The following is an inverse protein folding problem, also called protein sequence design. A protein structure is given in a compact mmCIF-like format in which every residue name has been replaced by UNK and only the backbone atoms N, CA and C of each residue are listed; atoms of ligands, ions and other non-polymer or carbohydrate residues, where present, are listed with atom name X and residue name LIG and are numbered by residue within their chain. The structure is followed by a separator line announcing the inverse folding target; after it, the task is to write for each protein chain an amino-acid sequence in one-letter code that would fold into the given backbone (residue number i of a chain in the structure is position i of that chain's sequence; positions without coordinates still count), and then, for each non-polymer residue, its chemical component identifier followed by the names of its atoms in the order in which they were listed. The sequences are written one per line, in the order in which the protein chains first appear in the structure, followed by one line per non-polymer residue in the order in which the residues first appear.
data_IF_817546028246
#
_entry.id   IF_817546028246
#
_cell.length_a   1.000
_cell.length_b   1.000
_cell.length_c   1.000
_cell.angle_alpha   90.00
_cell.angle_beta   90.00
_cell.angle_gamma   90.00
#
_symmetry.space_group_name_H-M   'P 1'
#
loop_
_entity.id
_entity.type
_entity.pdbx_description
1 polymer ?
#
# COMPACT_ATOMS: atom_id res chain seq x y z
N UNK A 1 30.46 -6.05 13.98
CA UNK A 1 32.07 -6.74 12.88
C UNK A 1 32.99 -7.46 14.41
N UNK A 2 33.00 -6.27 15.72
CA UNK A 2 34.24 -6.46 16.25
C UNK A 2 33.67 -8.10 17.38
N UNK A 3 32.31 -8.62 17.05
CA UNK A 3 31.87 -9.64 17.96
C UNK A 3 31.87 -11.00 16.93
N UNK A 4 32.56 -11.12 15.79
CA UNK A 4 31.98 -12.10 14.98
C UNK A 4 30.68 -12.49 14.60
N UNK A 5 29.88 -11.54 15.38
CA UNK A 5 27.99 -11.94 14.57
C UNK A 5 27.77 -11.27 13.16
N UNK A 6 27.07 -12.31 12.79
CA UNK A 6 26.38 -12.30 11.47
C UNK A 6 25.52 -10.94 11.22
N UNK A 7 25.51 -10.32 10.67
CA UNK A 7 24.31 -9.10 10.12
C UNK A 7 23.58 -9.71 9.15
N UNK A 8 22.64 -9.16 9.36
CA UNK A 8 21.88 -9.26 7.71
C UNK A 8 21.14 -8.10 7.93
N UNK A 9 21.07 -7.37 6.87
CA UNK A 9 20.14 -6.18 6.46
C UNK A 9 19.44 -6.53 5.47
N UNK A 10 17.96 -5.78 5.63
CA UNK A 10 17.07 -5.87 4.46
C UNK A 10 16.41 -4.52 3.83
N UNK A 11 16.95 -4.06 2.18
CA UNK A 11 16.31 -3.17 1.50
C UNK A 11 15.24 -3.37 1.19
N UNK A 12 14.19 -2.70 1.34
CA UNK A 12 12.47 -2.51 1.00
C UNK A 12 11.62 -2.06 -0.41
N UNK A 13 12.77 -0.88 -0.25
CA UNK A 13 12.57 0.05 -1.47
C UNK A 13 13.68 -0.16 -2.46
N UNK A 14 13.34 0.11 -3.63
CA UNK A 14 14.18 -0.04 -5.46
C UNK A 14 15.46 1.06 -5.29
N UNK A 15 15.84 1.33 -4.53
CA UNK A 15 16.93 2.20 -4.24
C UNK A 15 17.55 2.24 -2.61
N UNK A 16 18.86 1.85 -2.32
CA UNK A 16 19.03 1.98 -0.55
C UNK A 16 18.96 3.17 0.12
N UNK A 17 18.31 3.07 0.69
CA UNK A 17 18.38 4.47 2.15
C UNK A 17 19.38 4.66 2.77
N UNK A 18 19.59 5.64 3.48
CA UNK A 18 20.32 6.44 3.94
C UNK A 18 21.13 5.14 5.22
N UNK A 19 19.85 4.31 5.94
CA UNK A 19 20.68 3.63 7.07
C UNK A 19 21.18 2.28 6.43
N UNK A 20 20.16 1.67 5.25
CA UNK A 20 21.43 0.72 4.51
C UNK A 20 22.43 0.99 3.83
N UNK A 21 23.05 2.19 3.54
CA UNK A 21 23.71 2.73 2.93
C UNK A 21 25.29 2.50 4.03
N UNK A 22 24.70 3.24 5.21
CA UNK A 22 25.51 3.01 6.19
C UNK A 22 25.80 1.63 6.96
N UNK A 23 24.93 0.78 6.97
CA UNK A 23 25.09 -0.57 6.79
C UNK A 23 25.82 -1.53 6.06
N UNK A 24 25.32 -1.28 4.89
CA UNK A 24 26.33 -2.34 3.63
C UNK A 24 27.70 -2.51 4.26
N UNK A 25 28.57 -1.77 4.55
CA UNK A 25 29.73 -2.12 4.68
C UNK A 25 30.01 -3.16 5.88
N UNK A 26 29.04 -2.85 6.87
CA UNK A 26 28.97 -3.73 7.72
C UNK A 26 28.43 -5.11 8.19
N UNK A 27 27.50 -5.23 6.74
CA UNK A 27 26.74 -6.23 6.83
C UNK A 27 27.18 -7.81 6.12
N UNK A 28 26.66 -8.90 6.34
CA UNK A 28 27.11 -9.84 6.48
C UNK A 28 26.18 -10.38 4.55
N UNK A 29 24.90 -9.92 4.66
CA UNK A 29 24.29 -10.40 3.70
C UNK A 29 23.04 -8.79 3.58
N UNK A 30 22.87 -8.41 2.17
CA UNK A 30 21.73 -7.37 2.12
C UNK A 30 20.38 -8.34 1.22
N UNK A 31 19.87 -8.41 1.81
CA UNK A 31 18.49 -8.84 0.64
C UNK A 31 17.78 -7.58 0.60
N UNK A 32 17.01 -8.06 -0.46
CA UNK A 32 16.13 -6.65 -0.95
C UNK A 32 14.94 -7.45 -1.97
N UNK A 33 14.17 -6.41 -2.05
CA UNK A 33 12.52 -6.94 -2.72
C UNK A 33 12.55 -7.00 -4.15
N UNK A 34 13.94 -5.97 -5.02
CA UNK A 34 13.63 -5.59 -5.85
C UNK A 34 14.47 -5.95 -6.79
N UNK A 35 14.52 -6.95 -8.12
CA UNK A 35 15.37 -7.21 -8.87
C UNK A 35 16.69 -6.06 -9.19
N UNK A 36 15.96 -4.99 -9.78
CA UNK A 36 16.60 -3.84 -9.95
C UNK A 36 17.62 -3.34 -8.66
N UNK A 37 17.05 -3.66 -7.43
CA UNK A 37 18.09 -3.04 -6.40
C UNK A 37 19.68 -3.67 -6.15
N UNK A 38 19.39 -4.62 -6.86
CA UNK A 38 21.15 -5.39 -6.99
C UNK A 38 22.18 -4.98 -7.42
N UNK A 39 21.96 -4.01 -8.68
CA UNK A 39 22.73 -3.21 -9.00
C UNK A 39 23.42 -2.31 -8.13
N UNK A 40 22.72 -1.79 -6.96
CA UNK A 40 22.93 -1.17 -6.32
C UNK A 40 23.64 -1.38 -4.78
N UNK A 41 23.68 -3.14 -4.91
CA UNK A 41 24.45 -3.44 -3.75
C UNK A 41 25.47 -4.09 -4.18
N UNK A 42 27.03 -4.51 -3.20
CA UNK A 42 27.87 -5.35 -3.58
C UNK A 42 27.54 -6.92 -3.70
N UNK A 43 27.82 -7.01 -4.87
CA UNK A 43 27.21 -8.71 -5.49
C UNK A 43 27.74 -9.60 -4.21
N UNK A 44 28.65 -9.65 -3.67
CA UNK A 44 29.17 -10.85 -2.91
C UNK A 44 28.17 -10.54 -1.91
N UNK A 45 27.45 -9.64 -1.56
CA UNK A 45 26.57 -9.31 -0.42
C UNK A 45 25.50 -9.31 -0.69
N UNK A 46 24.60 -9.18 -1.83
CA UNK A 46 23.53 -8.83 -2.49
C UNK A 46 22.38 -10.50 -2.63
N UNK A 47 21.25 -10.49 -1.77
CA UNK A 47 20.27 -11.42 -1.91
C UNK A 47 19.16 -11.26 -2.54
N UNK A 48 18.35 -11.32 -3.23
CA UNK A 48 17.49 -11.00 -3.88
C UNK A 48 16.24 -12.04 -3.24
N UNK A 49 15.59 -11.58 -1.91
CA UNK A 49 14.53 -12.42 -1.02
C UNK A 49 13.03 -12.19 -1.37
N UNK A 50 12.71 -10.92 -1.73
CA UNK A 50 11.46 -10.42 -1.95
C UNK A 50 10.97 -9.95 -0.47
N UNK A 51 10.18 -9.54 -0.19
CA UNK A 51 9.60 -8.96 1.18
C UNK A 51 8.57 -9.88 1.93
N UNK A 52 9.21 -10.07 3.33
CA UNK A 52 8.79 -10.82 4.28
C UNK A 52 7.09 -10.45 4.38
N UNK A 53 5.96 -11.45 3.59
CA UNK A 53 4.68 -11.06 4.25
C UNK A 53 4.43 -11.80 5.60
N UNK A 54 3.08 -10.88 6.24
CA UNK A 54 2.39 -11.48 7.64
C UNK A 54 1.60 -12.79 7.23
N UNK A 55 1.65 -13.78 7.53
CA UNK A 55 1.13 -15.21 7.61
C UNK A 55 -0.68 -14.57 7.65
N UNK A 56 -0.64 -13.87 8.45
CA UNK A 56 -2.35 -13.25 9.06
C UNK A 56 -2.87 -12.95 8.06
N UNK A 57 -2.13 -11.94 7.11
CA UNK A 57 -2.88 -11.57 5.93
C UNK A 57 -3.88 -12.68 5.04
N UNK A 58 -3.14 -13.73 5.13
CA UNK A 58 -4.08 -14.75 4.70
C UNK A 58 -5.08 -15.70 5.04
N UNK A 59 -5.45 -15.24 6.59
CA UNK A 59 -6.58 -15.76 7.22
C UNK A 59 -7.59 -14.74 7.21
N UNK A 60 -7.78 -13.49 6.20
CA UNK A 60 -8.92 -13.00 6.35
C UNK A 60 -10.13 -13.71 5.67
N UNK A 61 -11.65 -13.31 6.23
CA UNK A 61 -12.72 -13.72 6.25
C UNK A 61 -13.64 -12.98 5.62
N UNK A 62 -14.02 -12.73 3.87
CA UNK A 62 -14.68 -11.87 3.41
C UNK A 62 -16.07 -11.72 3.98
N UNK A 63 -17.16 -12.46 4.69
CA UNK A 63 -18.75 -12.14 5.25
C UNK A 63 -18.12 -11.72 6.95
N UNK A 64 -17.36 -11.37 6.73
CA UNK A 64 -17.03 -10.83 8.19
C UNK A 64 -16.28 -9.30 8.17
N UNK A 65 -15.34 -9.30 7.00
CA UNK A 65 -14.73 -8.10 6.54
C UNK A 65 -16.05 -7.13 5.49
N UNK A 66 -17.44 -7.58 4.87
CA UNK A 66 -18.55 -7.57 5.15
C UNK A 66 -19.73 -6.92 6.32
N UNK A 67 -19.56 -7.79 7.26
CA UNK A 67 -20.03 -7.55 7.99
C UNK A 67 -19.65 -6.52 9.08
N UNK A 68 -18.18 -6.17 9.49
CA UNK A 68 -17.38 -4.71 9.59
C UNK A 68 -18.25 -4.00 9.20
N UNK A 69 -18.34 -3.82 8.33
CA UNK A 69 -18.55 -2.68 7.58
C UNK A 69 -20.16 -2.29 7.50
N UNK A 70 -20.96 -3.31 7.86
CA UNK A 70 -22.45 -3.29 7.27
C UNK A 70 -22.68 -3.24 5.99
N UNK A 71 -21.89 -3.77 5.08
CA UNK A 71 -21.78 -3.97 3.83
C UNK A 71 -22.31 -5.61 3.30
N UNK A 72 -23.13 -5.63 2.20
CA UNK A 72 -23.61 -6.87 1.44
C UNK A 72 -22.77 -6.98 0.29
N UNK A 73 -23.26 -7.90 -0.52
CA UNK A 73 -22.88 -8.56 -1.93
C UNK A 73 -23.08 -8.09 -3.12
N UNK A 74 -23.90 -6.83 -3.00
CA UNK A 74 -24.85 -5.82 -4.09
C UNK A 74 -24.03 -5.03 -5.21
N UNK A 75 -22.56 -4.85 -4.51
CA UNK A 75 -21.73 -3.90 -5.20
C UNK A 75 -20.18 -4.59 -5.00
N UNK A 76 -19.47 -4.31 -5.63
CA UNK A 76 -17.68 -4.85 -5.12
C UNK A 76 -17.17 -3.73 -4.30
N UNK A 77 -16.78 -4.21 -3.32
CA UNK A 77 -15.73 -3.78 -2.38
C UNK A 77 -14.74 -2.57 -2.75
N UNK A 78 -14.50 -1.26 -2.95
CA UNK A 78 -13.02 -0.71 -2.40
C UNK A 78 -12.62 -0.68 -1.70
N UNK A 79 -11.47 -0.76 -1.63
CA UNK A 79 -10.39 -0.43 -0.05
C UNK A 79 -9.86 1.12 -0.89
N UNK A 80 -9.73 2.25 0.21
CA UNK A 80 -8.85 2.91 -0.26
C UNK A 80 -7.76 3.29 1.45
N UNK A 81 -7.00 3.03 1.06
CA UNK A 81 -5.42 3.35 1.85
C UNK A 81 -4.68 4.08 1.86
N UNK A 82 -3.85 5.24 2.38
CA UNK A 82 -2.82 6.34 2.43
C UNK A 82 -2.02 5.45 3.10
N UNK A 83 -1.69 4.51 3.91
CA UNK A 83 -0.86 4.38 5.11
C UNK A 83 -0.91 5.54 6.59
N UNK A 84 -0.24 4.55 7.40
CA UNK A 84 -0.97 4.76 8.71
C UNK A 84 -1.39 6.23 9.10
N UNK A 85 -0.64 7.62 8.66
CA UNK A 85 -0.82 8.64 8.46
C UNK A 85 -2.09 8.93 7.63
N UNK A 86 -2.41 8.52 6.86
CA UNK A 86 -3.21 9.17 6.02
C UNK A 86 -2.48 9.47 4.73
N UNK A 87 -3.26 9.82 3.73
CA UNK A 87 -3.13 10.70 2.20
C UNK A 87 -4.18 12.18 2.09
N UNK A 88 -3.43 13.06 2.68
CA UNK A 88 -4.57 14.16 2.52
C UNK A 88 -5.05 14.20 1.32
N UNK A 89 -4.45 13.69 0.01
CA UNK A 89 -4.80 13.99 -0.95
C UNK A 89 -5.79 13.04 -1.80
N UNK A 90 -5.50 11.77 -1.27
CA UNK A 90 -6.04 10.47 -1.54
C UNK A 90 -7.73 10.96 -0.63
N UNK A 91 -7.48 11.11 0.62
CA UNK A 91 -8.62 11.17 0.90
C UNK A 91 -9.60 12.08 0.56
N UNK A 92 -8.97 13.48 0.39
CA UNK A 92 -10.18 14.50 -0.26
C UNK A 92 -10.70 14.37 -1.58
N UNK A 93 -9.58 13.49 -2.29
CA UNK A 93 -10.27 13.15 -3.60
C UNK A 93 -11.21 11.64 -3.91
N UNK A 94 -11.30 11.19 -2.77
CA UNK A 94 -12.55 10.01 -2.39
C UNK A 94 -13.59 11.06 -2.25
N UNK A 95 -13.71 12.21 -1.11
CA UNK A 95 -14.70 12.17 -0.35
C UNK A 95 -15.56 13.54 -1.25
N UNK A 96 -14.83 13.98 -2.14
CA UNK A 96 -15.22 14.54 -3.51
C UNK A 96 -16.14 14.26 -4.13
N UNK A 97 -15.47 13.25 -4.27
CA UNK A 97 -16.32 12.06 -5.29
C UNK A 97 -17.08 10.69 -5.00
N UNK A 98 -17.32 11.12 -3.44
CA UNK A 98 -18.06 10.04 -2.68
C UNK A 98 -19.54 9.80 -2.99
N UNK A 99 -19.97 10.16 -3.73
CA UNK A 99 -22.10 10.01 -4.09
C UNK A 99 -21.23 9.28 -5.19
N UNK A 100 -20.64 9.38 -6.58
CA UNK A 100 -20.51 8.98 -8.11
C UNK A 100 -19.99 7.17 -7.09
N UNK A 101 -18.78 7.45 -7.28
CA UNK A 101 -18.10 6.08 -6.67
C UNK A 101 -19.06 5.30 -6.21
N UNK A 102 -20.15 5.55 -5.05
CA UNK A 102 -20.93 4.91 -4.53
C UNK A 102 -22.16 4.64 -5.24
N UNK A 103 -21.83 4.76 -6.29
CA UNK A 103 -23.41 4.38 -7.78
C UNK A 103 -22.28 3.12 -7.76
N UNK A 104 -21.51 2.45 -8.21
CA UNK A 104 -20.48 1.72 -8.46
C UNK A 104 -20.16 0.60 -7.25
N UNK A 105 -19.36 0.84 -6.16
CA UNK A 105 -18.86 0.72 -5.11
C UNK A 105 -19.34 0.48 -3.61
N UNK A 106 -19.21 -0.17 -2.97
CA UNK A 106 -18.81 0.10 -1.04
C UNK A 106 -17.68 0.46 -1.18
N UNK A 107 -17.41 1.70 -0.09
CA UNK A 107 -16.43 1.86 -0.03
C UNK A 107 -15.53 1.70 1.67
N UNK A 108 -14.65 0.79 1.86
CA UNK A 108 -13.79 1.01 2.82
C UNK A 108 -12.59 1.98 2.61
N UNK A 109 -12.78 2.60 4.06
CA UNK A 109 -11.72 3.79 4.00
C UNK A 109 -10.82 4.12 5.36
N UNK A 110 -9.61 3.69 4.66
CA UNK A 110 -8.68 3.90 5.88
C UNK A 110 -7.75 5.07 6.14
N UNK A 111 -8.72 6.23 6.58
CA UNK A 111 -8.45 7.36 6.54
C UNK A 111 -6.85 8.28 6.67
N UNK A 112 -6.46 6.83 7.67
CA UNK A 112 -5.53 7.29 8.64
C UNK A 112 -5.53 8.50 9.73
N UNK A 113 -4.77 8.17 11.09
CA UNK A 113 -4.92 8.90 12.47
C UNK A 113 -5.11 10.34 12.35
N UNK A 114 -6.50 10.53 12.97
CA UNK A 114 -7.04 12.54 12.64
C UNK A 114 -7.42 12.81 11.16
N UNK A 115 -7.99 11.63 10.75
CA UNK A 115 -8.92 12.14 9.51
C UNK A 115 -9.75 11.50 9.26
N UNK A 116 -10.42 10.95 10.15
CA UNK A 116 -11.76 10.34 10.34
C UNK A 116 -12.69 11.71 10.00
N UNK A 117 -13.84 11.06 9.60
CA UNK A 117 -14.65 12.58 9.32
C UNK A 117 -16.64 11.83 9.75
N UNK A 118 -16.24 12.86 10.97
CA UNK A 118 -17.67 12.34 11.74
C UNK A 118 -18.80 12.59 10.64
N UNK A 119 -18.56 13.76 9.34
CA UNK A 119 -20.13 14.36 9.04
C UNK A 119 -20.32 13.40 8.04
N UNK A 120 -19.71 12.07 7.52
CA UNK A 120 -19.74 11.14 6.76
C UNK A 120 -20.40 9.66 7.28
N UNK A 121 -20.49 9.77 8.89
CA UNK A 121 -21.14 8.81 9.30
C UNK A 121 -22.58 8.13 9.02
N UNK A 122 -22.99 6.75 8.78
CA UNK A 122 -24.16 6.43 8.59
C UNK A 122 -24.53 6.48 7.14
N UNK A 123 -23.26 7.17 6.10
CA UNK A 123 -23.49 7.20 4.87
C UNK A 123 -23.51 5.77 4.11
N UNK A 124 -24.57 4.99 2.91
CA UNK A 124 -24.80 3.66 3.53
C UNK A 124 -23.66 3.68 2.23
N UNK A 125 -23.06 2.07 2.22
CA UNK A 125 -21.80 1.96 1.49
C UNK A 125 -20.90 2.43 1.51
N UNK A 126 -20.29 3.50 2.82
CA UNK A 126 -19.31 4.16 3.14
C UNK A 126 -19.13 3.96 4.62
N UNK A 127 -17.28 3.61 4.58
CA UNK A 127 -17.04 3.06 6.11
C UNK A 127 -15.73 3.86 6.48
N UNK A 128 -15.42 4.37 7.20
CA UNK A 128 -14.04 4.71 7.78
C UNK A 128 -14.01 4.31 8.43
N UNK A 129 -12.19 4.41 8.87
CA UNK A 129 -11.36 3.40 9.69
C UNK A 129 -10.24 4.72 9.94
N UNK A 130 -9.85 5.24 10.76
CA UNK A 130 -8.40 5.95 11.08
C UNK A 130 -7.34 4.37 11.19
N UNK A 131 -7.87 3.66 11.63
CA UNK A 131 -6.63 2.56 11.64
C UNK A 131 -7.11 1.05 11.93
N UNK A 132 -7.03 -0.07 11.04
CA UNK A 132 -7.20 -1.33 11.06
C UNK A 132 -5.91 -1.68 11.68
N UNK A 133 -6.52 -2.89 12.40
CA UNK A 133 -5.34 -3.92 12.87
C UNK A 133 -5.44 -5.55 12.60
N UNK A 134 -6.54 -5.65 13.66
CA UNK A 134 -7.11 -7.35 13.67
C UNK A 134 -8.32 -7.52 12.46
N UNK A 135 -8.54 -6.06 12.46
CA UNK A 135 -9.80 -6.48 10.93
C UNK A 135 -9.28 -5.70 10.22
N UNK A 136 -8.00 -5.51 9.78
CA UNK A 136 -7.49 -5.03 8.38
C UNK A 136 -7.37 -6.62 7.31
N UNK A 137 -7.46 -7.91 7.75
CA UNK A 137 -7.17 -9.10 7.40
C UNK A 137 -8.77 -9.31 6.81
N UNK A 138 -9.75 -9.25 7.24
CA UNK A 138 -10.87 -9.12 6.85
C UNK A 138 -11.67 -8.48 6.35
N UNK A 139 -10.73 -6.98 6.31
CA UNK A 139 -10.98 -6.17 5.16
C UNK A 139 -10.52 -6.40 3.78
N UNK A 140 -9.66 -6.66 3.88
CA UNK A 140 -8.53 -7.53 2.55
C UNK A 140 -9.36 -8.48 1.71
N UNK A 141 -9.77 -9.63 3.10
CA UNK A 141 -10.30 -10.25 2.52
C UNK A 141 -11.95 -10.24 1.31
N UNK A 142 -12.81 -9.00 2.08
CA UNK A 142 -13.68 -8.36 1.41
C UNK A 142 -13.65 -7.82 0.10
N UNK A 143 -12.45 -6.86 0.68
CA UNK A 143 -12.16 -5.67 -1.21
C UNK A 143 -11.94 -6.45 -2.47
N UNK A 144 -12.30 -5.70 -3.57
CA UNK A 144 -12.22 -6.60 -4.66
C UNK A 144 -11.05 -5.70 -5.29
N UNK A 145 -11.09 -4.33 -5.04
CA UNK A 145 -10.20 -3.33 -5.88
C UNK A 145 -9.78 -2.35 -4.65
N UNK A 146 -8.19 -1.81 -5.09
CA UNK A 146 -7.49 -1.21 -3.78
C UNK A 146 -7.24 -0.11 -4.45
N UNK A 147 -7.12 1.14 -3.79
CA UNK A 147 -6.78 2.46 -3.89
C UNK A 147 -5.35 2.23 -2.55
N UNK A 148 -3.99 2.38 -3.32
CA UNK A 148 -3.26 2.70 -2.61
C UNK A 148 -2.11 3.41 -2.90
N UNK A 149 -1.42 4.27 -1.23
CA UNK A 149 0.24 5.07 -1.88
C UNK A 149 0.74 3.60 -2.81
N UNK A 150 2.31 4.10 -2.88
CA UNK A 150 3.17 2.83 -3.62
C UNK A 150 4.31 2.97 -2.30
N UNK A 151 4.26 2.03 -1.04
CA UNK A 151 4.93 1.87 0.03
C UNK A 151 5.27 0.46 -0.16
N UNK A 152 6.86 0.09 -0.49
CA UNK A 152 7.21 -1.05 -0.82
C UNK A 152 6.17 -2.05 -0.59
N UNK A 153 6.33 -2.48 0.84
CA UNK A 153 5.55 -3.11 1.77
C UNK A 153 4.13 -3.59 1.17
N UNK A 154 3.22 -2.58 1.61
CA UNK A 154 1.82 -2.39 0.88
C UNK A 154 2.21 -2.66 -0.85
N UNK A 155 2.75 -2.71 -1.52
CA UNK A 155 2.91 -2.87 -2.58
C UNK A 155 2.93 -4.68 -2.50
N UNK A 156 3.92 -5.05 -2.24
CA UNK A 156 4.26 -6.65 -2.01
C UNK A 156 3.38 -7.42 -1.48
N UNK A 157 2.42 -7.21 0.09
CA UNK A 157 1.63 -7.09 0.60
C UNK A 157 0.35 -7.11 -0.54
N UNK A 158 0.00 -6.15 -1.04
CA UNK A 158 -0.93 -6.65 -2.00
C UNK A 158 -1.24 -7.18 -3.19
N UNK A 159 -0.02 -7.57 -4.18
CA UNK A 159 0.78 -8.85 -4.73
C UNK A 159 0.28 -10.13 -4.46
N UNK A 160 1.03 -10.04 -3.22
CA UNK A 160 1.12 -11.35 -2.73
C UNK A 160 -0.63 -11.95 -2.38
N UNK A 161 -1.50 -10.92 -1.79
CA UNK A 161 -2.90 -11.03 -1.63
C UNK A 161 -3.71 -11.49 -3.05
N UNK A 162 -2.84 -11.01 -4.49
CA UNK A 162 -3.49 -10.81 -5.80
C UNK A 162 -4.51 -9.70 -6.23
N UNK A 163 -4.74 -8.77 -5.33
CA UNK A 163 -5.83 -8.14 -5.03
C UNK A 163 -5.44 -6.52 -6.24
N UNK A 164 -6.18 -6.66 -7.02
CA UNK A 164 -6.23 -5.98 -8.13
C UNK A 164 -5.92 -4.11 -7.91
N UNK A 165 -5.29 -3.23 -8.06
CA UNK A 165 -5.01 -1.66 -7.47
C UNK A 165 -4.54 -1.17 -8.26
N UNK A 166 -4.36 0.39 -7.68
CA UNK A 166 -4.35 1.75 -8.65
C UNK A 166 -3.04 2.14 -7.30
N UNK A 167 -2.22 2.43 -7.57
CA UNK A 167 -1.18 3.02 -6.90
C UNK A 167 -0.98 4.30 -7.22
N UNK A 168 -1.20 5.05 -6.27
CA UNK A 168 -1.23 6.58 -6.35
C UNK A 168 0.37 6.78 -5.37
N UNK A 169 1.45 7.41 -6.14
CA UNK A 169 2.60 7.46 -4.96
C UNK A 169 2.78 8.40 -4.61
N UNK A 170 3.62 8.85 -3.33
CA UNK A 170 3.84 10.18 -2.97
C UNK A 170 4.55 10.76 -3.74
N UNK A 171 4.60 12.48 -3.93
CA UNK A 171 4.99 12.88 -4.97
C UNK A 171 6.75 12.98 -4.48
N UNK A 172 7.25 13.27 -5.78
CA UNK A 172 9.48 13.73 -5.35
C UNK A 172 9.52 14.87 -4.65
N UNK A 173 8.46 15.68 -4.19
CA UNK A 173 8.33 17.00 -3.60
C UNK A 173 7.99 16.62 -2.47
N UNK A 174 7.60 15.76 -1.77
CA UNK A 174 7.17 15.20 -0.02
C UNK A 174 8.32 14.06 0.09
N UNK A 175 9.10 13.65 -0.74
CA UNK A 175 9.71 12.11 -0.29
C UNK A 175 10.73 12.45 -1.12
N UNK A 176 11.60 11.26 -0.69
CA UNK A 176 12.84 10.86 -1.71
C UNK A 176 12.78 10.23 -3.39
N UNK A 177 11.70 10.24 -3.33
CA UNK A 177 11.39 9.27 -4.71
C UNK A 177 10.53 8.39 -4.72
N UNK A 178 11.14 7.46 -3.59
CA UNK A 178 10.66 6.01 -3.25
C UNK A 178 9.83 5.20 -4.16
N UNK A 179 8.92 5.84 -3.76
CA UNK A 179 7.49 5.48 -4.20
C UNK A 179 7.21 5.65 -5.47
N UNK A 180 7.80 6.82 -6.21
CA UNK A 180 7.85 7.09 -8.07
C UNK A 180 8.34 5.81 -8.35
N UNK A 181 9.44 5.30 -7.65
CA UNK A 181 10.45 4.13 -8.38
C UNK A 181 9.62 3.01 -8.31
N UNK A 182 9.27 2.67 -7.05
CA UNK A 182 8.81 1.44 -6.72
C UNK A 182 7.11 1.24 -7.59
N UNK A 183 6.36 2.31 -7.68
CA UNK A 183 5.10 1.75 -8.67
C UNK A 183 5.74 1.21 -10.16
N UNK A 184 6.66 2.42 -10.83
CA UNK A 184 7.39 2.10 -11.97
C UNK A 184 7.79 1.00 -12.50
N UNK A 185 8.29 0.48 -11.22
CA UNK A 185 8.74 -1.28 -11.52
C UNK A 185 7.70 -2.19 -11.49
N UNK A 186 6.41 -2.06 -10.71
CA UNK A 186 5.55 -2.74 -10.44
C UNK A 186 4.66 -2.09 -11.60
N UNK A 187 4.41 -1.38 -12.30
CA UNK A 187 3.94 -0.89 -13.69
C UNK A 187 4.36 -1.46 -15.06
N UNK A 188 5.81 -1.51 -14.80
CA UNK A 188 6.65 -2.01 -16.08
C UNK A 188 6.17 -3.78 -16.08
N UNK A 189 6.21 -4.06 -14.72
CA UNK A 189 5.83 -5.83 -14.76
C UNK A 189 4.69 -5.84 -15.06
N UNK A 190 3.43 -5.37 -15.48
CA UNK A 190 1.96 -5.51 -15.93
C UNK A 190 1.27 -5.80 -14.75
N UNK A 191 1.96 -5.49 -13.42
CA UNK A 191 0.90 -5.91 -12.11
C UNK A 191 0.27 -4.59 -11.30
N UNK A 192 0.24 -3.65 -11.74
CA UNK A 192 -0.54 -2.20 -11.46
C UNK A 192 -0.81 -0.99 -12.66
N UNK A 193 -1.79 -0.57 -12.36
CA UNK A 193 -2.11 0.87 -12.67
C UNK A 193 -1.83 2.20 -11.99
N UNK A 194 -1.14 2.66 -12.29
CA UNK A 194 -0.14 3.68 -11.46
C UNK A 194 -1.25 5.33 -11.79
N UNK A 195 -1.39 5.88 -11.01
CA UNK A 195 -1.94 7.57 -11.40
C UNK A 195 -0.82 8.20 -10.65
N UNK A 196 -0.52 9.60 -11.16
CA UNK A 196 0.16 10.40 -10.23
C UNK A 196 -0.69 11.25 -9.97
N UNK A 197 0.03 11.42 -8.20
CA UNK A 197 -0.79 12.36 -7.10
C UNK A 197 -1.13 13.83 -7.78
N UNK A 198 -0.53 14.80 -8.85
CA UNK A 198 -0.74 15.81 -9.24
C UNK A 198 -1.65 15.36 -10.70
N UNK A 199 -1.92 14.13 -11.13
CA UNK A 199 -2.99 14.03 -12.05
C UNK A 199 -4.47 13.64 -10.92
N UNK A 200 -4.33 13.39 -10.04
CA UNK A 200 -5.40 12.85 -9.37
C UNK A 200 -6.52 14.37 -9.43
N UNK A 201 -7.42 13.77 -10.26
CA UNK A 201 -8.70 14.93 -10.73
C UNK A 201 -9.85 13.88 -9.98
N UNK A 202 -11.47 14.39 -10.20
CA UNK A 202 -12.42 13.58 -10.29
C UNK A 202 -12.57 13.00 -11.47
N UNK A 203 -11.99 13.72 -12.57
CA UNK A 203 -12.44 13.23 -13.75
C UNK A 203 -10.99 11.77 -14.02
N UNK A 204 -9.83 11.81 -13.64
CA UNK A 204 -8.95 10.72 -13.39
C UNK A 204 -9.39 9.66 -12.56
N UNK A 205 -9.93 10.19 -11.47
CA UNK A 205 -10.22 8.71 -10.58
C UNK A 205 -12.09 7.99 -10.87
N UNK A 206 -12.81 8.63 -11.67
CA UNK A 206 -13.47 7.97 -12.13
C UNK A 206 -13.42 7.30 -13.51
N UNK A 207 -12.52 7.47 -14.16
CA UNK A 207 -12.19 6.83 -15.23
C UNK A 207 -11.63 5.02 -15.14
#
# INVERSE_FOLDING_TARGET
KRRHVPVIIHESDLTPGLANKICIPAATKVCCNFPETLKHLPESKAVLTGSPIRQELFSGNKEEGLRLCGFDDSKPVLLVMGGSLGAVAINNSIRENLNELLKQFQIIHLCGRGHYDASLDGTKGYKQFEYAKKELTHLFAATDLIISRAGANAICELLALKKPNILIPLPASQSRGDQLLNAASFEKSGYRYVLQEEELTSNTLLK
#
